data_IF_201305132778
#
_entry.id   IF_201305132778
#
_cell.length_a   1.000
_cell.length_b   1.000
_cell.length_c   1.000
_cell.angle_alpha   90.00
_cell.angle_beta   90.00
_cell.angle_gamma   90.00
#
_symmetry.space_group_name_H-M   'P 1'
#
loop_
_entity.id
_entity.type
_entity.pdbx_description
1 polymer ?
#
# COMPACT_ATOMS: atom_id res chain seq x y z
N UNK A 1 39.23 -11.09 7.65
CA UNK A 1 38.81 -12.55 8.05
C UNK A 1 37.45 -13.08 8.72
N UNK A 2 37.39 -12.83 10.05
CA UNK A 2 35.74 -13.10 10.86
C UNK A 2 35.00 -12.35 10.31
N UNK A 3 35.85 -10.48 10.95
CA UNK A 3 34.92 -9.44 10.31
C UNK A 3 34.10 -9.28 9.10
N UNK A 4 34.91 -9.51 8.07
CA UNK A 4 34.39 -9.74 6.75
C UNK A 4 33.07 -10.86 6.49
N UNK A 5 33.38 -12.12 6.98
CA UNK A 5 32.39 -12.94 7.14
C UNK A 5 31.11 -12.86 7.35
N UNK A 6 31.38 -11.95 8.77
CA UNK A 6 30.07 -11.20 9.46
C UNK A 6 29.25 -10.42 8.83
N UNK A 7 30.04 -9.35 8.33
CA UNK A 7 29.55 -8.51 7.40
C UNK A 7 28.80 -8.77 5.72
N UNK A 8 29.42 -9.81 5.39
CA UNK A 8 28.99 -10.80 4.30
C UNK A 8 27.58 -11.36 4.85
N UNK A 9 27.30 -12.16 5.72
CA UNK A 9 26.33 -12.42 6.42
C UNK A 9 24.99 -11.50 6.70
N UNK A 10 25.41 -10.42 7.21
CA UNK A 10 24.72 -9.75 7.81
C UNK A 10 23.66 -8.64 6.86
N UNK A 11 24.63 -8.60 5.47
CA UNK A 11 24.13 -8.22 4.48
C UNK A 11 23.35 -9.13 3.52
N UNK A 12 23.42 -10.17 3.80
CA UNK A 12 23.18 -11.38 3.34
C UNK A 12 21.65 -11.53 3.56
N UNK A 13 21.11 -11.38 5.31
CA UNK A 13 19.95 -11.78 5.70
C UNK A 13 19.25 -10.07 5.29
N UNK A 14 20.04 -9.53 5.44
CA UNK A 14 19.07 -8.15 5.07
C UNK A 14 18.52 -7.89 3.79
N UNK A 15 19.32 -8.61 2.64
CA UNK A 15 18.72 -8.45 1.58
C UNK A 15 17.69 -9.62 1.58
N UNK A 16 17.57 -11.06 2.30
CA UNK A 16 16.47 -11.82 2.51
C UNK A 16 15.33 -11.59 2.82
N UNK A 17 15.02 -10.55 4.10
CA UNK A 17 14.39 -10.25 4.74
C UNK A 17 13.79 -8.73 3.90
N UNK A 18 14.43 -8.22 3.28
CA UNK A 18 14.31 -7.29 2.20
C UNK A 18 12.99 -8.08 1.34
N UNK A 19 14.12 -8.89 1.13
CA UNK A 19 13.04 -9.64 -0.22
C UNK A 19 11.45 -10.02 0.37
N UNK A 20 11.91 -11.07 1.85
CA UNK A 20 10.44 -11.41 2.36
C UNK A 20 9.17 -10.63 2.53
N UNK A 21 9.80 -9.02 3.10
CA UNK A 21 9.00 -7.85 3.00
C UNK A 21 7.93 -7.71 1.60
N UNK A 22 9.15 -7.87 0.57
CA UNK A 22 8.46 -6.95 -1.05
C UNK A 22 7.75 -8.65 -1.12
N UNK A 23 7.70 -9.80 -0.72
CA UNK A 23 7.11 -10.53 -1.55
C UNK A 23 5.33 -10.58 -0.97
N UNK A 24 5.88 -10.51 0.62
CA UNK A 24 4.13 -10.04 1.32
C UNK A 24 3.70 -9.03 1.12
N UNK A 25 4.42 -7.91 0.76
CA UNK A 25 3.64 -6.54 0.16
C UNK A 25 2.99 -7.05 -1.09
N UNK A 26 3.46 -7.76 -1.74
CA UNK A 26 2.69 -8.31 -3.08
C UNK A 26 2.04 -9.46 -2.82
N UNK A 27 1.81 -9.65 -2.11
CA UNK A 27 0.39 -10.58 -1.46
C UNK A 27 -0.77 -9.62 -1.02
N UNK A 28 -0.14 -8.64 0.10
CA UNK A 28 -1.22 -7.67 0.54
C UNK A 28 -2.08 -6.91 -0.60
N UNK A 29 -1.05 -6.73 -1.50
CA UNK A 29 -1.65 -5.33 -2.48
C UNK A 29 -2.79 -6.53 -3.67
N UNK A 30 -2.13 -7.88 -3.81
CA UNK A 30 -3.15 -8.91 -4.62
C UNK A 30 -4.23 -8.81 -4.04
N UNK A 31 -4.62 -9.08 -2.85
CA UNK A 31 -5.70 -8.98 -1.77
C UNK A 31 -6.79 -7.80 -1.79
N UNK A 32 -5.36 -6.91 -2.00
CA UNK A 32 -6.07 -5.46 -1.85
C UNK A 32 -6.70 -5.05 -3.67
N UNK A 33 -6.41 -5.46 -4.35
CA UNK A 33 -6.85 -5.64 -5.46
C UNK A 33 -8.21 -5.87 -5.87
N UNK A 34 -8.17 -7.64 -5.93
CA UNK A 34 -9.15 -8.08 -5.82
C UNK A 34 -10.33 -7.60 -4.70
N UNK A 35 -10.05 -7.28 -4.04
CA UNK A 35 -11.27 -6.99 -2.96
C UNK A 35 -11.92 -5.25 -3.76
N UNK A 36 -10.82 -4.41 -3.81
CA UNK A 36 -11.29 -3.32 -4.33
C UNK A 36 -11.86 -3.95 -5.93
N UNK A 37 -11.39 -4.38 -6.99
CA UNK A 37 -12.01 -4.83 -8.03
C UNK A 37 -13.76 -5.41 -7.90
N UNK A 38 -13.64 -6.10 -6.66
CA UNK A 38 -15.07 -6.92 -6.63
C UNK A 38 -15.88 -5.50 -5.78
N UNK A 39 -15.63 -4.53 -5.30
CA UNK A 39 -16.61 -3.85 -4.86
C UNK A 39 -16.77 -2.61 -6.13
N UNK A 40 -15.74 -2.83 -6.78
CA UNK A 40 -15.83 -1.55 -8.00
C UNK A 40 -17.12 -1.96 -8.53
N UNK A 41 -16.51 -3.81 -9.79
CA UNK A 41 -17.40 -4.26 -10.52
C UNK A 41 -19.11 -4.66 -9.83
N UNK A 42 -18.94 -4.87 -8.50
CA UNK A 42 -20.95 -5.55 -8.00
C UNK A 42 -21.43 -4.10 -7.40
N UNK A 43 -20.90 -3.03 -6.85
CA UNK A 43 -21.20 -2.03 -6.71
C UNK A 43 -21.41 -0.74 -7.40
N UNK A 44 -21.23 -1.14 -9.02
CA UNK A 44 -21.64 -0.42 -10.57
C UNK A 44 -21.39 1.03 -9.79
N UNK A 45 -20.33 1.61 -8.48
CA UNK A 45 -20.32 2.69 -8.74
C UNK A 45 -19.49 3.03 -8.66
N UNK A 46 -18.82 3.46 -10.00
CA UNK A 46 -17.59 4.04 -10.51
C UNK A 46 -17.57 5.66 -10.72
N UNK A 47 -18.15 6.28 -9.45
CA UNK A 47 -18.50 7.68 -8.81
C UNK A 47 -17.32 7.87 -8.62
N UNK A 48 -17.45 8.99 -7.71
CA UNK A 48 -15.88 9.16 -6.53
C UNK A 48 -15.67 8.32 -6.04
N UNK A 49 -16.26 7.23 -5.38
CA UNK A 49 -15.54 6.01 -4.64
C UNK A 49 -14.91 5.03 -5.17
N UNK A 50 -15.27 4.23 -6.57
CA UNK A 50 -14.86 3.67 -7.08
C UNK A 50 -13.57 4.22 -7.93
N UNK A 51 -13.91 5.51 -8.15
CA UNK A 51 -12.34 6.60 -8.74
C UNK A 51 -11.35 6.38 -7.36
N UNK A 52 -11.87 6.98 -6.39
CA UNK A 52 -10.50 5.89 -5.20
C UNK A 52 -10.14 5.21 -5.27
N UNK A 53 -10.55 3.87 -5.27
CA UNK A 53 -10.27 2.70 -5.04
C UNK A 53 -9.42 2.68 -6.46
N UNK A 54 -10.17 2.61 -7.69
CA UNK A 54 -8.76 2.67 -8.68
C UNK A 54 -7.64 3.17 -8.76
N UNK A 55 -7.90 4.31 -8.23
CA UNK A 55 -6.24 5.13 -8.60
C UNK A 55 -4.96 4.43 -6.73
N UNK A 56 -6.32 4.32 -5.79
CA UNK A 56 -5.30 3.54 -5.38
C UNK A 56 -4.84 2.36 -5.41
N UNK A 57 -5.17 1.59 -6.29
CA UNK A 57 -5.16 0.00 -7.42
C UNK A 57 -4.28 0.33 -7.99
N UNK A 58 -3.90 1.37 -8.72
CA UNK A 58 -3.17 1.77 -9.75
C UNK A 58 -1.38 1.91 -8.94
N UNK A 59 -1.84 3.37 -8.28
CA UNK A 59 -0.26 3.58 -7.16
C UNK A 59 0.01 2.29 -6.05
N UNK A 60 -0.86 1.48 -5.35
CA UNK A 60 -0.23 0.65 -4.64
C UNK A 60 0.30 -0.64 -5.44
N UNK A 61 -0.02 -0.61 -6.86
CA UNK A 61 0.41 -1.90 -7.67
C UNK A 61 1.90 -1.44 -8.22
N UNK A 62 1.37 -0.04 -8.71
CA UNK A 62 3.10 0.49 -9.54
C UNK A 62 3.81 0.37 -8.35
N UNK A 63 3.76 0.75 -7.41
CA UNK A 63 4.68 1.48 -6.26
C UNK A 63 5.17 0.08 -5.89
N UNK A 64 4.40 -1.23 -5.50
CA UNK A 64 4.87 -2.44 -5.32
C UNK A 64 5.87 -3.03 -6.29
N UNK A 65 5.74 -3.11 -7.47
CA UNK A 65 6.51 -3.12 -8.52
C UNK A 65 8.18 -2.62 -8.82
N UNK A 66 7.90 -0.99 -8.54
CA UNK A 66 9.10 -0.44 -8.69
C UNK A 66 9.78 -1.07 -7.48
N UNK A 67 9.36 -0.82 -6.03
CA UNK A 67 9.91 -1.56 -4.84
C UNK A 67 10.46 -3.36 -5.27
N UNK A 68 10.10 -4.14 -5.95
CA UNK A 68 10.30 -5.07 -6.22
C UNK A 68 11.78 -5.56 -7.01
N UNK A 69 11.31 -4.42 -8.31
CA UNK A 69 12.86 -3.55 -9.43
C UNK A 69 13.90 -3.02 -8.64
N UNK A 70 13.81 -2.64 -6.95
CA UNK A 70 15.06 -2.04 -5.89
C UNK A 70 15.88 -3.46 -6.05
N UNK A 71 15.44 -4.70 -5.75
CA UNK A 71 16.22 -6.03 -5.70
C UNK A 71 16.74 -6.26 -6.67
N UNK A 72 16.39 -5.94 -7.85
CA UNK A 72 17.26 -6.29 -9.66
C UNK A 72 18.39 -5.34 -9.50
N UNK A 73 17.85 -3.96 -9.60
CA UNK A 73 18.70 -2.45 -9.81
C UNK A 73 19.83 -2.56 -8.60
N UNK A 74 20.93 -2.07 -9.15
CA UNK A 74 21.95 -1.52 -7.88
C UNK A 74 21.71 -0.29 -7.12
N UNK A 75 21.88 -0.67 -6.24
CA UNK A 75 21.21 0.82 -5.12
C UNK A 75 22.01 1.89 -5.07
N UNK A 76 23.08 2.04 -6.01
CA UNK A 76 23.43 3.51 -6.29
C UNK A 76 22.70 4.82 -6.78
N UNK A 77 21.39 4.39 -7.39
CA UNK A 77 20.37 5.85 -7.68
C UNK A 77 20.01 6.29 -6.29
N UNK A 78 20.52 7.02 -5.82
CA UNK A 78 20.05 7.84 -4.28
C UNK A 78 19.01 7.89 -4.28
N UNK A 79 18.46 9.12 -5.96
CA UNK A 79 17.36 9.33 -6.50
C UNK A 79 15.84 8.27 -6.50
N UNK A 80 16.69 7.57 -6.80
CA UNK A 80 15.25 6.08 -7.13
C UNK A 80 14.65 5.76 -5.37
N UNK A 81 15.79 5.74 -4.00
CA UNK A 81 15.34 5.66 -2.95
C UNK A 81 14.23 6.51 -2.59
N UNK A 82 14.84 7.61 -2.91
CA UNK A 82 13.47 9.02 -2.61
C UNK A 82 12.16 8.92 -3.12
N UNK A 83 12.47 8.64 -4.16
CA UNK A 83 11.28 8.52 -5.19
C UNK A 83 10.61 7.07 -4.59
N UNK A 84 11.00 6.07 -4.70
CA UNK A 84 9.98 5.01 -3.60
C UNK A 84 9.74 5.49 -2.33
N UNK A 85 10.52 6.01 -1.65
CA UNK A 85 9.83 6.38 -0.71
C UNK A 85 8.44 7.65 -0.57
N UNK A 86 8.65 8.43 -1.48
CA UNK A 86 7.37 9.26 -1.97
C UNK A 86 5.95 8.90 -2.57
N UNK A 87 6.66 7.41 -3.41
CA UNK A 87 6.09 6.69 -3.35
C UNK A 87 4.73 5.71 -2.83
N UNK A 88 5.58 4.96 -1.92
CA UNK A 88 5.03 4.70 -0.66
C UNK A 88 4.06 5.19 0.21
N UNK A 89 4.89 6.43 0.22
CA UNK A 89 3.75 7.69 1.54
C UNK A 89 2.28 7.88 0.33
N UNK A 90 2.48 8.27 -0.85
CA UNK A 90 1.54 8.55 -1.82
C UNK A 90 0.82 7.28 -1.17
N UNK A 91 1.32 5.92 -1.77
CA UNK A 91 -0.11 5.11 -1.82
C UNK A 91 -0.16 4.54 -0.66
N UNK A 92 0.78 4.93 0.74
CA UNK A 92 -0.30 4.44 1.97
C UNK A 92 -1.81 5.91 2.23
N UNK A 93 -1.14 7.37 2.03
CA UNK A 93 -2.64 8.24 1.57
C UNK A 93 -3.43 7.64 1.06
N UNK A 94 -3.44 7.22 -0.16
CA UNK A 94 -5.03 6.49 -1.01
C UNK A 94 -5.57 5.34 -0.78
N UNK A 95 -4.37 4.57 -0.14
CA UNK A 95 -5.18 3.55 0.56
C UNK A 95 -5.76 3.53 2.30
N UNK A 96 -5.05 4.69 2.89
CA UNK A 96 -5.50 5.17 4.05
C UNK A 96 -7.18 5.77 3.84
N UNK A 97 -7.15 6.55 2.33
CA UNK A 97 -8.37 7.15 2.18
C UNK A 97 -9.08 6.21 1.71
N UNK A 98 -9.15 5.10 0.61
CA UNK A 98 -9.44 4.44 0.31
C UNK A 98 -10.15 3.54 1.76
N UNK A 99 -9.14 2.82 2.96
CA UNK A 99 -10.25 2.32 3.69
C UNK A 99 -11.20 3.59 4.72
N UNK A 100 -11.00 4.25 5.11
CA UNK A 100 -11.72 5.55 5.52
C UNK A 100 -13.21 5.53 4.94
N UNK A 101 -13.23 5.15 3.35
CA UNK A 101 -14.85 4.84 2.87
C UNK A 101 -15.14 3.68 3.13
N UNK A 102 -14.21 2.61 3.38
CA UNK A 102 -14.36 1.18 3.43
C UNK A 102 -14.89 0.63 5.06
N UNK A 103 -13.92 1.38 6.05
CA UNK A 103 -14.75 1.01 7.38
C UNK A 103 -16.27 1.17 7.81
N UNK A 104 -16.96 2.44 7.66
CA UNK A 104 -18.07 2.89 8.27
C UNK A 104 -19.05 1.84 6.79
N UNK A 105 -18.65 1.05 5.57
CA UNK A 105 -19.02 0.56 5.31
C UNK A 105 -19.80 -1.34 5.53
N UNK A 106 -18.23 -1.55 6.38
CA UNK A 106 -18.61 -2.91 7.43
C UNK A 106 -18.87 -2.56 8.77
N UNK A 107 -18.87 -1.37 9.25
CA UNK A 107 -19.87 -1.36 10.31
C UNK A 107 -21.15 -1.28 10.45
N UNK A 108 -21.52 -0.83 9.20
CA UNK A 108 -23.16 -1.04 8.42
C UNK A 108 -23.69 -2.05 8.67
N UNK A 109 -22.90 -2.93 7.51
CA UNK A 109 -23.27 -3.85 7.64
C UNK A 109 -23.25 -5.01 8.77
N UNK A 110 -22.08 -4.58 9.71
CA UNK A 110 -22.56 -5.61 10.64
C UNK A 110 -23.73 -5.64 11.83
N UNK A 111 -24.01 -4.04 11.73
CA UNK A 111 -25.05 -3.48 12.81
C UNK A 111 -26.84 -3.26 12.30
N UNK A 112 -26.20 -3.50 10.99
CA UNK A 112 -27.72 -3.59 9.89
C UNK A 112 -28.02 -1.77 9.80
N UNK A 113 -27.27 -0.70 10.43
CA UNK A 113 -27.37 -0.10 10.25
C UNK A 113 -27.62 0.31 8.17
N UNK A 114 -28.78 0.53 8.01
CA UNK A 114 -28.99 0.88 6.61
C UNK A 114 -30.15 1.00 6.23
N UNK A 115 -29.83 2.60 5.42
CA UNK A 115 -30.85 3.41 5.16
C UNK A 115 -31.55 2.59 3.60
N UNK A 116 -33.22 2.70 3.42
CA UNK A 116 -33.53 1.89 2.34
C UNK A 116 -34.65 3.28 2.04
N UNK A 117 -33.60 3.50 0.43
CA UNK A 117 -34.50 4.71 -0.47
C UNK A 117 -35.15 3.45 -2.03
N UNK A 118 -36.58 3.57 -2.31
CA UNK A 118 -36.96 3.39 -3.20
C UNK A 118 -36.59 4.06 -4.67
N UNK A 119 -35.69 4.19 -5.15
CA UNK A 119 -35.66 4.26 -6.19
C UNK A 119 -36.22 4.67 -7.16
N UNK A 120 -36.92 5.32 -8.22
CA UNK A 120 -37.30 4.95 -9.39
C UNK A 120 -36.51 5.14 -10.59
N UNK A 121 -36.63 4.00 -11.28
CA UNK A 121 -35.78 3.95 -12.50
C UNK A 121 -36.05 4.98 -13.14
N UNK A 122 -35.19 5.77 -13.90
CA UNK A 122 -35.79 6.64 -15.05
C UNK A 122 -35.73 5.53 -16.57
N UNK A 123 -37.06 5.69 -16.55
CA UNK A 123 -37.98 4.80 -17.75
C UNK A 123 -38.57 3.82 -17.40
N UNK A 124 -38.44 3.31 -16.17
CA UNK A 124 -39.12 1.88 -15.72
C UNK A 124 -40.26 2.03 -14.72
N UNK A 125 -41.26 1.23 -14.53
CA UNK A 125 -42.25 1.08 -13.92
C UNK A 125 -41.82 0.15 -12.26
N UNK A 126 -40.49 -0.01 -12.10
CA UNK A 126 -40.25 -0.78 -10.95
C UNK A 126 -39.33 -0.15 -10.41
N UNK A 127 -40.04 -0.25 -8.95
CA UNK A 127 -38.73 0.39 -7.71
C UNK A 127 -37.90 -0.35 -7.25
N UNK A 128 -36.78 0.53 -7.55
CA UNK A 128 -35.62 -0.29 -7.04
C UNK A 128 -35.19 0.03 -5.46
N UNK A 129 -35.33 -1.34 -4.78
CA UNK A 129 -34.63 -0.64 -3.48
C UNK A 129 -33.31 -0.65 -3.24
N UNK A 130 -32.43 0.56 -3.12
CA UNK A 130 -31.72 0.87 -2.95
C UNK A 130 -30.99 1.08 -1.20
N UNK A 131 -30.31 -0.05 -1.37
CA UNK A 131 -29.61 -0.01 -0.06
C UNK A 131 -28.16 1.10 0.51
N UNK A 132 -28.59 2.20 1.23
CA UNK A 132 -27.24 3.51 1.91
C UNK A 132 -26.97 2.80 3.10
N UNK A 133 -25.29 3.09 2.91
CA UNK A 133 -25.28 3.04 4.15
C UNK A 133 -25.09 4.52 4.51
N UNK A 134 -24.43 4.43 6.21
CA UNK A 134 -24.40 5.80 7.26
C UNK A 134 -23.49 7.51 6.39
N UNK A 135 -22.80 6.70 5.86
CA UNK A 135 -21.87 7.71 4.49
C UNK A 135 -22.47 7.90 3.40
N UNK A 136 -24.10 7.93 3.00
CA UNK A 136 -24.64 8.21 1.72
C UNK A 136 -23.92 6.90 0.30
N UNK A 137 -23.61 6.08 0.58
CA UNK A 137 -22.94 5.25 -0.45
C UNK A 137 -23.93 4.31 -0.36
N UNK A 138 -24.25 3.64 -1.92
CA UNK A 138 -24.95 2.79 -2.05
C UNK A 138 -24.06 0.97 -2.00
N UNK A 139 -24.70 0.29 -0.95
CA UNK A 139 -23.86 -0.85 -0.56
C UNK A 139 -24.95 -2.12 -1.27
N UNK A 140 -24.21 -2.77 -2.10
CA UNK A 140 -24.52 -4.11 -2.83
C UNK A 140 -24.50 -5.25 -2.36
N UNK A 141 -23.13 -5.32 -1.81
CA UNK A 141 -22.33 -6.34 -1.02
C UNK A 141 -20.97 -5.85 0.01
N UNK A 142 -21.92 -6.79 1.32
CA UNK A 142 -20.66 -6.71 2.43
C UNK A 142 -19.34 -7.58 2.56
N UNK A 143 -19.66 -8.73 1.27
CA UNK A 143 -18.72 -9.57 1.65
C UNK A 143 -16.91 -8.78 1.08
N UNK A 144 -17.64 -8.49 0.02
CA UNK A 144 -16.03 -7.04 -0.70
C UNK A 144 -15.47 -6.17 0.19
N UNK A 145 -16.29 -5.44 1.14
CA UNK A 145 -15.64 -4.39 1.60
C UNK A 145 -15.52 -4.77 2.71
N UNK A 146 -15.37 -6.23 3.81
CA UNK A 146 -14.72 -6.77 4.74
C UNK A 146 -13.33 -7.31 3.96
N UNK A 147 -12.85 -7.86 2.93
CA UNK A 147 -12.06 -8.39 1.90
C UNK A 147 -10.91 -7.49 2.00
N UNK A 148 -11.51 -6.13 1.53
CA UNK A 148 -11.23 -5.00 0.68
C UNK A 148 -10.52 -4.53 2.11
N UNK A 149 -11.22 -4.41 3.31
CA UNK A 149 -10.29 -3.74 4.86
C UNK A 149 -9.16 -4.50 5.08
N UNK A 150 -9.65 -5.97 4.99
CA UNK A 150 -8.51 -6.66 5.31
C UNK A 150 -7.09 -6.33 4.47
N UNK A 151 -7.34 -6.50 3.12
CA UNK A 151 -6.10 -6.13 2.30
C UNK A 151 -5.77 -4.89 2.08
N UNK A 152 -6.51 -3.73 2.47
CA UNK A 152 -6.07 -2.74 2.65
C UNK A 152 -4.95 -2.50 3.89
N UNK A 153 -5.45 -3.11 4.68
CA UNK A 153 -4.51 -3.43 6.20
C UNK A 153 -3.49 -3.73 5.92
N UNK A 154 -3.37 -4.51 5.63
CA UNK A 154 -1.54 -5.47 5.35
C UNK A 154 -1.44 -4.47 4.41
N UNK A 155 -1.56 -4.05 3.57
CA UNK A 155 -0.83 -3.13 2.51
C UNK A 155 0.05 -1.99 3.13
N UNK A 156 -0.84 -1.45 3.75
CA UNK A 156 -0.74 -0.34 4.55
C UNK A 156 0.42 -0.57 5.67
N UNK A 157 0.42 -1.94 5.82
CA UNK A 157 1.34 -2.18 7.32
C UNK A 157 2.69 -2.40 6.42
N UNK A 158 2.25 -3.29 5.40
CA UNK A 158 3.81 -4.01 4.80
C UNK A 158 4.49 -2.52 3.99
N UNK A 159 4.05 -1.26 3.18
CA UNK A 159 4.33 -0.41 2.79
C UNK A 159 4.75 0.26 3.56
N UNK A 160 4.53 0.83 5.64
CA UNK A 160 5.28 1.23 6.35
C UNK A 160 6.45 0.51 6.99
N UNK A 161 6.53 -0.90 6.97
CA UNK A 161 7.75 -1.86 6.78
C UNK A 161 9.06 -1.28 5.77
N UNK A 162 8.37 -1.58 4.39
CA UNK A 162 9.07 -0.76 3.28
C UNK A 162 9.68 0.33 3.41
N UNK A 163 8.84 1.38 3.98
CA UNK A 163 9.45 2.86 4.19
C UNK A 163 10.70 2.54 5.05
N UNK A 164 10.50 2.05 6.23
CA UNK A 164 11.49 1.47 7.18
C UNK A 164 12.68 1.22 6.84
N UNK A 165 12.42 -0.20 6.16
CA UNK A 165 13.57 -0.77 5.19
C UNK A 165 14.08 -0.13 4.10
N UNK A 166 14.05 1.07 3.58
CA UNK A 166 14.36 2.14 2.85
C UNK A 166 14.87 2.98 3.10
N UNK A 167 14.82 3.94 3.99
CA UNK A 167 15.49 4.79 5.44
C UNK A 167 16.48 4.25 5.76
N UNK A 168 16.59 2.81 6.53
CA UNK A 168 17.79 2.49 6.92
C UNK A 168 19.05 2.44 6.04
N UNK A 169 18.79 2.07 4.57
CA UNK A 169 19.59 1.83 3.52
C UNK A 169 20.20 3.49 2.94
N UNK A 170 19.31 4.18 3.25
CA UNK A 170 19.59 5.65 2.64
C UNK A 170 20.72 6.30 4.12
N UNK A 171 20.22 5.81 5.53
CA UNK A 171 20.94 6.00 6.15
C UNK A 171 22.23 5.70 6.92
N UNK A 172 22.19 4.19 6.55
CA UNK A 172 23.65 3.88 6.37
C UNK A 172 24.57 3.77 5.52
N UNK A 173 24.10 4.92 4.26
CA UNK A 173 24.83 5.22 3.13
C UNK A 173 25.29 6.99 3.15
N UNK A 174 24.49 7.81 4.09
CA UNK A 174 24.96 8.63 4.21
C UNK A 174 25.64 8.85 5.77
N UNK A 175 25.58 7.97 6.20
CA UNK A 175 26.84 7.70 7.43
C UNK A 175 28.06 7.35 6.85
N UNK A 176 27.96 6.36 5.69
CA UNK A 176 29.64 5.82 5.15
C UNK A 176 30.12 6.85 4.81
N UNK A 177 29.21 7.88 3.98
CA UNK A 177 29.95 9.03 3.46
C UNK A 177 30.30 10.03 4.44
N UNK A 178 29.21 10.24 5.60
CA UNK A 178 29.61 11.37 6.29
C UNK A 178 31.03 10.92 7.33
N UNK A 179 31.16 9.71 7.67
CA UNK A 179 32.07 9.57 8.42
C UNK A 179 33.24 9.24 7.36
N UNK A 180 33.35 8.33 6.17
CA UNK A 180 34.39 7.91 5.72
C UNK A 180 34.70 9.12 4.97
N UNK A 181 34.29 10.04 4.61
CA UNK A 181 35.11 11.95 4.38
C UNK A 181 35.77 12.14 4.97
N UNK A 182 35.07 12.13 6.13
CA UNK A 182 35.86 12.59 7.44
C UNK A 182 36.67 12.13 7.70
N UNK A 183 37.43 10.85 7.77
CA UNK A 183 38.57 10.29 7.95
C UNK A 183 39.63 10.83 6.69
N UNK A 184 39.25 10.96 6.19
CA UNK A 184 39.77 11.42 4.64
C UNK A 184 40.48 13.08 4.80
N UNK A 185 39.55 13.59 5.10
CA UNK A 185 39.60 14.95 5.54
C UNK A 185 40.85 15.51 6.79
N UNK A 186 40.42 14.95 8.13
CA UNK A 186 41.50 14.55 8.87
C UNK A 186 42.52 13.53 9.21
N UNK A 187 43.18 13.30 7.80
CA UNK A 187 44.37 12.96 7.32
C UNK A 187 45.04 11.80 7.42
N UNK A 188 44.11 11.41 8.52
CA UNK A 188 44.22 9.23 9.13
C UNK A 188 44.42 9.00 7.72
N UNK A 189 45.28 8.26 7.17
CA UNK A 189 45.67 7.16 6.23
C UNK A 189 45.97 6.42 7.19
N UNK A 190 45.29 4.84 6.60
CA UNK A 190 45.67 3.51 7.38
C UNK A 190 47.43 3.46 6.55
#
# INVERSE_FOLDING_TARGET
MASEFFEHIITFIRKFLSLIIGLVLTFGVAIYVVGSSFVIFKDDNLGNVGFTHLIAILLSTGTTFIYLTLHFIPRKAYRLLYTITGLLLLSIFFCAHSLGLTVPTVSDCSNGNFQQMSVKSKGGSKDMNVVFGSIGQEIRTCSGNKMLLVGALITILMMIAAIFQVQMILLNRVRSKTYGERFVEMGISN
#
